data_IF_256298020391
#
_entry.id   IF_256298020391
#
_cell.length_a   1.000
_cell.length_b   1.000
_cell.length_c   1.000
_cell.angle_alpha   90.00
_cell.angle_beta   90.00
_cell.angle_gamma   90.00
#
_symmetry.space_group_name_H-M   'P 1'
#
loop_
_entity.id
_entity.type
_entity.pdbx_description
1 polymer ?
#
# COMPACT_ATOMS: atom_id res chain seq x y z
N UNK A 1 -14.99 21.32 -35.86
CA UNK A 1 -15.05 20.21 -34.32
C UNK A 1 -15.34 21.34 -33.32
N UNK A 2 -16.29 20.57 -32.63
CA UNK A 2 -17.04 21.37 -31.40
C UNK A 2 -15.99 21.21 -30.35
N UNK A 3 -16.14 21.71 -29.10
CA UNK A 3 -15.12 21.74 -28.51
C UNK A 3 -15.25 20.23 -27.41
N UNK A 4 -16.30 20.17 -27.37
CA UNK A 4 -17.06 18.33 -27.42
C UNK A 4 -16.62 17.87 -27.45
N UNK A 5 -16.09 17.36 -28.86
CA UNK A 5 -15.83 16.36 -29.84
C UNK A 5 -14.34 16.21 -29.49
N UNK A 6 -13.65 17.45 -29.37
CA UNK A 6 -11.90 17.22 -29.02
C UNK A 6 -11.67 17.01 -27.65
N UNK A 7 -12.93 17.56 -27.15
CA UNK A 7 -12.32 16.84 -25.16
C UNK A 7 -12.80 15.67 -24.87
N UNK A 8 -13.95 14.92 -25.95
CA UNK A 8 -14.68 13.49 -25.68
C UNK A 8 -13.20 12.63 -26.32
N UNK A 9 -12.68 13.08 -27.57
CA UNK A 9 -11.39 12.97 -28.35
C UNK A 9 -9.98 12.42 -27.27
N UNK A 10 -9.50 13.37 -26.65
CA UNK A 10 -8.64 13.88 -25.69
C UNK A 10 -9.14 12.84 -24.44
N UNK A 11 -10.32 12.98 -23.71
CA UNK A 11 -10.76 11.72 -22.72
C UNK A 11 -10.37 10.00 -23.15
N UNK A 12 -11.08 10.02 -24.49
CA UNK A 12 -10.81 8.98 -24.85
C UNK A 12 -9.20 8.46 -25.36
N UNK A 13 -8.29 8.86 -25.79
CA UNK A 13 -6.61 8.89 -25.69
C UNK A 13 -6.11 8.97 -24.20
N UNK A 14 -6.49 9.80 -23.25
CA UNK A 14 -6.18 9.98 -22.31
C UNK A 14 -6.48 8.18 -21.90
N UNK A 15 -7.85 7.81 -21.47
CA UNK A 15 -8.32 6.56 -20.93
C UNK A 15 -8.09 5.33 -21.62
N UNK A 16 -7.76 5.45 -22.81
CA UNK A 16 -6.81 4.47 -23.76
C UNK A 16 -5.31 4.02 -22.95
N UNK A 17 -4.85 5.14 -23.28
CA UNK A 17 -3.49 5.17 -22.61
C UNK A 17 -3.27 5.20 -21.45
N UNK A 18 -3.68 5.11 -20.46
CA UNK A 18 -4.11 4.75 -19.19
C UNK A 18 -4.51 2.92 -18.95
N UNK A 19 -5.26 2.31 -19.90
CA UNK A 19 -5.53 0.83 -19.81
C UNK A 19 -3.92 0.19 -20.54
N UNK A 20 -3.48 1.01 -21.69
CA UNK A 20 -1.84 0.32 -21.64
C UNK A 20 -1.19 0.47 -21.32
N UNK A 21 -1.21 1.17 -20.26
CA UNK A 21 -0.06 0.95 -18.94
C UNK A 21 -0.65 -0.02 -17.99
N UNK A 22 -1.79 -0.39 -17.95
CA UNK A 22 -2.40 -1.45 -16.65
C UNK A 22 -2.40 -2.48 -17.06
N UNK A 23 -2.29 -2.74 -18.67
CA UNK A 23 -2.48 -4.15 -19.34
C UNK A 23 -0.31 -4.42 -19.15
N UNK A 24 0.35 -3.33 -19.09
CA UNK A 24 1.89 -3.12 -18.89
C UNK A 24 2.52 -3.78 -17.63
N UNK A 25 2.21 -2.57 -16.82
CA UNK A 25 1.89 -2.63 -15.10
C UNK A 25 1.66 -4.40 -14.69
N UNK A 26 0.36 -4.89 -15.20
CA UNK A 26 -0.15 -6.18 -14.78
C UNK A 26 -1.07 -5.92 -13.79
N UNK A 27 -1.75 -4.85 -13.06
CA UNK A 27 -2.16 -3.79 -12.36
C UNK A 27 -3.02 -2.84 -12.40
N UNK A 28 -4.00 -2.67 -12.46
CA UNK A 28 -4.93 -1.43 -12.05
C UNK A 28 -4.46 -0.58 -10.83
N UNK A 29 -3.85 0.61 -10.95
CA UNK A 29 -4.26 1.32 -9.75
C UNK A 29 -3.31 2.92 -10.21
N UNK A 30 -3.47 3.34 -9.11
CA UNK A 30 -2.92 4.74 -9.71
C UNK A 30 -1.61 5.49 -10.12
N UNK A 31 -1.38 6.30 -10.69
CA UNK A 31 -0.44 6.56 -11.46
C UNK A 31 0.74 7.21 -10.78
N UNK A 32 0.57 7.90 -9.08
CA UNK A 32 1.25 8.23 -8.19
C UNK A 32 1.71 6.99 -7.46
N UNK A 33 1.41 6.16 -7.79
CA UNK A 33 1.99 4.53 -7.18
C UNK A 33 3.40 4.14 -7.88
N UNK A 34 4.23 3.74 -7.20
CA UNK A 34 5.75 3.57 -7.80
C UNK A 34 5.65 1.79 -8.03
N UNK A 35 6.47 1.13 -8.73
CA UNK A 35 6.39 -0.64 -9.01
C UNK A 35 7.43 -0.77 -7.70
N UNK A 36 7.50 -1.95 -7.79
CA UNK A 36 8.65 -2.71 -6.50
C UNK A 36 8.80 -1.91 -5.25
N UNK A 37 7.52 -1.34 -4.52
CA UNK A 37 7.39 -0.80 -3.59
C UNK A 37 6.71 -1.43 -2.61
N UNK A 38 6.97 -1.93 -1.48
CA UNK A 38 6.14 -2.31 -0.30
C UNK A 38 4.56 -1.37 0.15
N UNK A 39 3.90 -2.66 -0.35
CA UNK A 39 1.95 -1.51 -0.38
C UNK A 39 1.18 -2.11 0.70
N UNK A 40 0.72 -1.41 1.50
CA UNK A 40 -0.59 -1.91 2.27
C UNK A 40 -1.38 -1.47 1.28
N UNK A 41 -2.64 -2.31 1.51
CA UNK A 41 -3.83 -2.14 1.02
C UNK A 41 -5.30 -1.88 2.35
N UNK A 42 -5.19 -0.78 3.26
CA UNK A 42 -6.78 -0.59 3.36
C UNK A 42 -7.96 -0.37 3.34
N UNK A 43 -9.05 -1.70 3.59
CA UNK A 43 -10.10 -2.26 2.90
C UNK A 43 -10.74 -1.76 3.59
N UNK A 44 -12.06 -0.79 3.32
CA UNK A 44 -13.18 -0.22 4.43
C UNK A 44 -14.24 -0.45 4.01
N UNK A 45 -15.29 -0.81 4.74
CA UNK A 45 -16.67 -1.15 4.28
C UNK A 45 -17.57 -0.03 4.65
N UNK A 46 -17.42 1.02 3.96
CA UNK A 46 -18.45 2.24 4.14
C UNK A 46 -19.85 2.06 3.95
N UNK A 47 -20.30 1.24 4.75
CA UNK A 47 -21.70 0.64 5.33
C UNK A 47 -22.82 1.58 5.37
N UNK A 48 -23.72 2.23 4.71
CA UNK A 48 -25.29 2.91 5.06
C UNK A 48 -25.48 2.58 6.18
N UNK A 49 -25.50 3.31 7.11
CA UNK A 49 -26.69 2.97 8.26
C UNK A 49 -27.69 3.75 8.25
N UNK A 50 -28.86 2.99 7.88
CA UNK A 50 -30.34 3.53 7.56
C UNK A 50 -30.83 4.30 8.82
N UNK A 51 -30.44 4.43 10.00
CA UNK A 51 -31.01 5.10 10.87
C UNK A 51 -30.72 6.40 11.16
N UNK A 52 -29.75 6.73 10.19
CA UNK A 52 -28.94 7.99 9.75
C UNK A 52 -30.24 8.68 8.70
N UNK A 53 -30.88 9.99 9.24
CA UNK A 53 -32.35 10.54 8.42
C UNK A 53 -31.68 11.53 7.79
N UNK A 54 -30.27 12.07 7.44
CA UNK A 54 -30.03 12.70 7.10
C UNK A 54 -29.27 12.98 5.62
N UNK A 55 -28.74 11.59 4.83
CA UNK A 55 -27.67 10.87 3.92
C UNK A 55 -29.14 9.81 3.03
N UNK A 56 -29.90 10.84 2.68
CA UNK A 56 -30.05 10.08 0.80
C UNK A 56 -29.24 9.49 0.09
N UNK A 57 -27.97 9.96 0.32
CA UNK A 57 -27.46 10.07 -0.72
C UNK A 57 -26.51 9.37 -0.52
N UNK A 58 -26.06 9.00 0.76
CA UNK A 58 -24.29 8.26 1.63
C UNK A 58 -23.67 7.61 -0.06
N UNK A 59 -22.54 7.89 0.02
CA UNK A 59 -21.81 6.62 -0.49
C UNK A 59 -21.63 5.41 0.12
N UNK A 60 -22.02 4.15 -0.70
CA UNK A 60 -21.97 2.89 -0.07
C UNK A 60 -21.35 2.10 -0.61
N UNK A 61 -20.05 1.40 -0.09
CA UNK A 61 -19.34 0.29 -0.78
C UNK A 61 -18.02 0.17 -0.30
N UNK A 62 -17.69 -0.52 -0.97
CA UNK A 62 -16.02 -0.65 -0.40
C UNK A 62 -14.87 0.33 -0.89
N UNK A 63 -14.11 0.94 0.12
CA UNK A 63 -13.08 1.83 0.09
C UNK A 63 -11.82 1.09 -0.09
N UNK A 64 -11.00 1.53 -0.85
CA UNK A 64 -9.29 1.19 -0.52
C UNK A 64 -8.58 1.99 -0.64
N UNK A 65 -7.79 2.73 0.61
CA UNK A 65 -6.90 3.09 0.25
C UNK A 65 -5.38 2.34 0.14
N UNK A 66 -4.47 2.74 -0.74
CA UNK A 66 -2.87 2.14 -0.90
C UNK A 66 -1.86 2.73 -0.16
N UNK A 67 -0.94 2.54 0.45
CA UNK A 67 -0.15 3.02 0.85
C UNK A 67 1.61 2.27 1.25
N UNK A 68 2.20 3.25 0.25
CA UNK A 68 3.68 2.63 -0.07
C UNK A 68 4.40 3.24 0.74
N UNK A 69 5.24 1.98 1.42
CA UNK A 69 6.36 2.88 2.39
C UNK A 69 8.01 2.50 1.47
N UNK A 70 8.60 3.78 1.60
CA UNK A 70 9.70 3.84 0.59
C UNK A 70 10.81 3.22 1.66
N UNK A 71 12.05 2.65 1.04
CA UNK A 71 13.05 2.43 1.52
C UNK A 71 14.42 3.26 0.56
N UNK A 72 15.50 3.53 1.31
CA UNK A 72 16.46 4.27 0.45
C UNK A 72 17.44 3.37 -0.21
N UNK A 73 17.37 2.23 0.00
CA UNK A 73 17.88 0.89 -0.38
C UNK A 73 16.74 0.09 -2.15
N UNK A 74 15.71 0.55 -2.31
CA UNK A 74 14.89 -0.15 -2.91
C UNK A 74 14.86 0.74 -4.39
N UNK A 75 15.38 0.32 -5.16
CA UNK A 75 15.25 0.45 -6.79
C UNK A 75 13.80 0.66 -6.90
N UNK A 76 13.37 1.73 -6.97
CA UNK A 76 11.88 2.17 -7.26
C UNK A 76 12.13 2.59 -8.29
N UNK A 77 11.17 1.81 -9.46
CA UNK A 77 10.88 2.28 -10.58
C UNK A 77 9.08 3.31 -10.65
N UNK A 78 9.94 4.58 -11.20
CA UNK A 78 8.57 5.44 -11.58
C UNK A 78 7.95 4.58 -12.91
N UNK A 79 6.40 4.84 -12.84
CA UNK A 79 6.12 4.17 -13.64
C UNK A 79 6.02 5.43 -15.29
N UNK A 80 6.84 5.61 -15.75
CA UNK A 80 6.73 7.20 -16.29
C UNK A 80 5.43 7.93 -16.61
N UNK A 81 6.02 8.79 -17.61
CA UNK A 81 4.81 9.86 -18.35
C UNK A 81 4.38 9.00 -19.09
N UNK A 82 2.71 9.01 -18.51
CA UNK A 82 1.31 8.79 -19.89
C UNK A 82 1.97 9.36 -21.17
N UNK A 83 2.23 8.64 -21.88
CA UNK A 83 2.47 9.32 -23.18
C UNK A 83 1.12 8.97 -24.34
N UNK A 84 0.74 10.14 -24.44
CA UNK A 84 -0.52 10.21 -25.24
C UNK A 84 -0.09 9.66 -27.02
N UNK A 85 -0.52 8.42 -27.18
CA UNK A 85 -0.25 7.80 -28.68
C UNK A 85 -1.65 8.82 -29.49
N UNK A 86 -0.98 9.45 -30.54
CA UNK A 86 -2.46 10.43 -31.41
C UNK A 86 -2.83 9.29 -32.06
N UNK A 87 -4.11 8.81 -31.96
CA UNK A 87 -4.86 7.95 -32.58
C UNK A 87 -5.27 8.61 -34.01
N UNK A 88 -4.89 7.88 -34.74
CA UNK A 88 -4.81 8.03 -36.67
C UNK A 88 -6.60 7.70 -37.23
N UNK A 89 -7.16 7.56 -36.23
CA UNK A 89 -8.90 6.99 -36.61
C UNK A 89 -9.76 8.17 -35.90
N UNK A 90 -9.84 9.05 -36.98
CA UNK A 90 -11.14 9.44 -36.72
C UNK A 90 -12.47 9.90 -36.16
N UNK A 91 -12.66 8.22 -35.74
CA UNK A 91 -14.29 7.84 -35.72
C UNK A 91 -14.77 6.91 -34.70
N UNK A 92 -13.73 6.79 -33.91
CA UNK A 92 -14.49 6.00 -32.53
C UNK A 92 -13.76 6.64 -30.93
N UNK A 93 -14.76 7.18 -30.24
CA UNK A 93 -14.47 8.12 -29.24
C UNK A 93 -14.93 6.46 -27.84
N UNK A 94 -13.99 5.00 -28.18
CA UNK A 94 -14.25 3.73 -27.40
C UNK A 94 -13.31 4.06 -26.38
N UNK A 95 -13.37 3.81 -25.25
CA UNK A 95 -12.21 3.64 -24.23
C UNK A 95 -11.97 1.93 -24.11
N UNK A 96 -10.58 1.32 -24.04
CA UNK A 96 -10.35 -0.01 -24.28
C UNK A 96 -10.80 -0.56 -23.00
N UNK A 97 -11.35 -1.69 -22.88
CA UNK A 97 -11.90 -2.73 -21.85
C UNK A 97 -10.42 -2.43 -20.58
N UNK A 98 -10.91 -2.70 -19.46
CA UNK A 98 -9.70 -2.92 -18.27
C UNK A 98 -9.09 -4.57 -18.65
N UNK A 99 -8.19 -4.45 -17.86
CA UNK A 99 -7.19 -5.93 -18.21
C UNK A 99 -8.41 -7.31 -17.76
N UNK A 100 -8.38 -8.25 -18.64
CA UNK A 100 -9.33 -9.17 -18.23
C UNK A 100 -8.69 -9.86 -16.82
N UNK A 101 -7.86 -9.47 -16.24
CA UNK A 101 -7.85 -10.18 -14.97
C UNK A 101 -8.39 -9.48 -14.04
N UNK A 102 -8.68 -8.56 -14.10
CA UNK A 102 -9.40 -7.25 -13.23
C UNK A 102 -11.08 -7.73 -13.19
N UNK A 103 -11.42 -8.05 -14.29
CA UNK A 103 -12.71 -8.24 -15.04
C UNK A 103 -13.57 -9.33 -14.33
N UNK A 104 -12.60 -10.20 -14.60
CA UNK A 104 -13.43 -11.65 -14.50
C UNK A 104 -12.51 -12.25 -13.23
N UNK A 105 -12.97 -11.55 -11.93
CA UNK A 105 -12.45 -12.67 -10.76
C UNK A 105 -13.10 -14.13 -10.64
N UNK A 106 -12.12 -15.09 -10.08
CA UNK A 106 -12.77 -16.66 -10.97
C UNK A 106 -13.44 -16.62 -9.05
N UNK A 107 -14.89 -17.32 -9.13
CA UNK A 107 -15.29 -17.02 -7.77
C UNK A 107 -14.78 -17.47 -6.70
N UNK A 108 -14.29 -16.91 -5.94
CA UNK A 108 -13.42 -17.46 -4.32
C UNK A 108 -14.12 -18.11 -3.78
N UNK A 109 -13.88 -19.45 -4.19
CA UNK A 109 -13.73 -20.83 -3.33
C UNK A 109 -12.90 -21.15 -2.34
N UNK A 110 -12.69 -20.40 -1.46
CA UNK A 110 -12.76 -21.10 -0.20
C UNK A 110 -13.00 -22.60 -0.34
N UNK A 111 -11.80 -23.38 -0.87
CA UNK A 111 -11.88 -24.43 -0.46
C UNK A 111 -12.37 -24.90 1.36
N UNK A 112 -13.16 -25.11 1.65
CA UNK A 112 -14.03 -25.44 3.18
C UNK A 112 -12.45 -26.14 3.84
N UNK A 113 -11.88 -25.43 5.03
CA UNK A 113 -11.39 -26.21 5.42
C UNK A 113 -10.19 -27.14 5.88
N UNK A 114 -8.92 -26.30 5.07
CA UNK A 114 -7.70 -26.81 5.34
C UNK A 114 -7.16 -25.47 5.59
N UNK A 115 -6.97 -24.39 6.10
CA UNK A 115 -6.06 -23.60 6.04
C UNK A 115 -4.76 -24.06 7.05
N UNK A 116 -4.36 -24.56 6.45
CA UNK A 116 -2.45 -24.70 6.76
C UNK A 116 -1.73 -23.88 7.51
N UNK A 117 -2.16 -22.67 8.56
CA UNK A 117 -1.61 -22.27 8.89
C UNK A 117 0.09 -23.26 8.66
N UNK A 118 0.62 -22.58 8.14
CA UNK A 118 2.27 -23.15 7.70
C UNK A 118 2.63 -23.25 8.87
N UNK A 119 2.57 -24.74 9.32
CA UNK A 119 3.11 -25.11 10.73
C UNK A 119 4.85 -24.49 10.91
N UNK A 120 4.98 -23.30 11.24
CA UNK A 120 6.15 -22.80 11.10
C UNK A 120 7.26 -23.41 10.51
N UNK A 121 7.08 -23.31 9.04
CA UNK A 121 7.79 -24.14 8.31
C UNK A 121 8.97 -24.10 8.56
N UNK A 122 9.95 -24.99 9.28
CA UNK A 122 10.59 -25.58 10.81
C UNK A 122 11.21 -24.84 10.37
N UNK A 123 11.47 -22.79 11.02
CA UNK A 123 12.46 -22.27 10.83
C UNK A 123 13.39 -23.23 11.63
N UNK A 124 14.07 -22.97 10.39
CA UNK A 124 15.35 -23.83 10.82
C UNK A 124 16.20 -23.09 11.72
N UNK A 125 16.25 -23.22 13.08
CA UNK A 125 16.52 -22.50 13.88
C UNK A 125 18.09 -22.69 13.58
N UNK A 126 18.56 -21.36 13.08
CA UNK A 126 19.88 -21.73 12.81
C UNK A 126 20.33 -21.73 14.59
N UNK A 127 20.41 -22.64 14.91
CA UNK A 127 21.18 -22.50 16.16
C UNK A 127 22.56 -22.17 16.35
N UNK A 128 22.77 -21.26 15.42
CA UNK A 128 23.55 -19.86 15.18
C UNK A 128 23.01 -18.91 17.17
N UNK A 129 23.36 -19.53 17.64
CA UNK A 129 23.50 -18.68 19.21
C UNK A 129 24.02 -17.29 18.65
N UNK A 130 25.05 -17.28 17.80
CA UNK A 130 25.18 -16.14 17.49
C UNK A 130 24.55 -15.41 16.92
N UNK A 131 23.75 -15.57 16.15
CA UNK A 131 22.65 -14.38 15.44
C UNK A 131 21.97 -14.12 16.80
N UNK A 132 21.62 -14.63 17.92
CA UNK A 132 20.86 -14.08 19.02
C UNK A 132 21.80 -13.37 19.90
N UNK A 133 23.27 -13.77 20.13
CA UNK A 133 23.74 -12.99 21.00
C UNK A 133 24.24 -11.91 20.28
N UNK A 134 24.01 -11.37 18.58
CA UNK A 134 24.26 -10.26 18.03
C UNK A 134 22.95 -9.79 18.48
N UNK A 135 22.07 -9.92 18.56
CA UNK A 135 20.24 -9.46 18.44
C UNK A 135 20.44 -8.49 19.78
N UNK A 136 21.01 -9.49 20.73
CA UNK A 136 21.27 -8.84 22.22
C UNK A 136 22.35 -8.27 22.72
N UNK A 137 23.12 -7.94 21.98
CA UNK A 137 24.40 -7.41 22.18
C UNK A 137 23.92 -5.84 22.11
N UNK A 138 22.87 -5.12 21.53
CA UNK A 138 22.76 -3.72 21.93
C UNK A 138 21.63 -3.54 23.06
N UNK A 139 21.15 -4.80 23.54
CA UNK A 139 20.49 -4.73 24.81
C UNK A 139 21.61 -4.19 26.21
N UNK A 140 22.19 -5.63 26.20
CA UNK A 140 23.31 -5.40 26.87
C UNK A 140 23.98 -4.59 27.08
N UNK A 141 24.17 -3.65 25.77
CA UNK A 141 24.79 -1.92 25.93
C UNK A 141 24.05 -1.05 26.93
N UNK A 142 22.86 -1.44 26.29
CA UNK A 142 21.44 -0.46 27.38
C UNK A 142 21.65 -0.58 28.59
N UNK A 143 21.62 -1.85 29.33
CA UNK A 143 21.83 -2.41 31.00
C UNK A 143 23.06 -1.90 31.37
N UNK A 144 24.01 -1.86 30.78
CA UNK A 144 25.66 -1.29 31.32
C UNK A 144 25.57 0.07 31.11
N UNK A 145 25.11 0.71 30.20
CA UNK A 145 24.88 2.31 30.45
C UNK A 145 23.83 2.86 31.58
N UNK A 146 22.76 1.62 31.85
CA UNK A 146 21.76 2.04 32.94
C UNK A 146 22.41 1.95 34.02
N UNK A 147 23.47 0.59 34.36
CA UNK A 147 24.12 0.53 35.70
C UNK A 147 24.87 1.61 35.78
N UNK A 148 25.60 1.74 35.06
CA UNK A 148 26.66 2.99 35.20
C UNK A 148 26.16 4.42 35.56
N UNK A 149 25.13 4.81 34.69
CA UNK A 149 24.30 5.90 35.23
C UNK A 149 23.68 5.79 36.65
N UNK A 150 23.10 4.62 37.02
CA UNK A 150 22.23 4.39 38.30
C UNK A 150 23.73 4.54 39.55
N UNK A 151 25.15 4.10 39.28
CA UNK A 151 25.97 4.38 39.78
C UNK A 151 26.34 5.88 40.42
N UNK A 152 25.90 6.97 38.96
CA UNK A 152 26.48 8.18 39.37
C UNK A 152 25.42 8.65 40.05
N UNK A 153 26.17 9.78 40.89
CA UNK A 153 25.16 10.69 41.74
C UNK A 153 24.17 12.02 41.00
N UNK A 154 25.05 12.53 39.93
CA UNK A 154 24.02 13.36 39.02
C UNK A 154 24.54 12.77 37.45
N UNK A 155 23.21 12.95 36.78
CA UNK A 155 23.17 12.44 35.31
C UNK A 155 23.50 13.83 34.26
N UNK A 156 24.46 13.30 33.63
CA UNK A 156 24.67 14.28 32.23
C UNK A 156 23.47 15.23 31.73
N UNK A 157 22.91 16.05 31.31
CA UNK A 157 21.92 16.60 30.36
C UNK A 157 21.63 15.77 28.87
N UNK A 158 23.16 14.87 28.80
CA UNK A 158 22.43 14.54 27.59
C UNK A 158 22.68 12.74 27.55
N UNK A 159 22.98 12.68 29.01
CA UNK A 159 22.76 11.18 29.08
C UNK A 159 21.27 10.63 28.78
N UNK A 160 20.44 9.88 28.20
CA UNK A 160 19.29 9.49 27.84
C UNK A 160 19.24 7.66 28.91
N UNK A 161 18.12 7.73 29.70
CA UNK A 161 18.05 6.01 30.34
C UNK A 161 17.17 5.46 29.82
N UNK A 162 16.09 6.27 29.09
CA UNK A 162 14.85 5.33 28.18
C UNK A 162 15.33 4.59 27.08
N UNK A 163 15.34 3.13 27.51
CA UNK A 163 15.09 2.05 26.45
C UNK A 163 14.80 2.60 24.88
N UNK A 164 13.61 3.54 24.72
CA UNK A 164 13.29 3.97 23.34
C UNK A 164 14.51 5.52 22.79
N UNK A 165 14.70 6.10 23.93
CA UNK A 165 16.14 6.52 23.03
C UNK A 165 17.55 6.63 22.84
N UNK A 166 18.09 5.59 24.06
CA UNK A 166 19.01 4.28 23.40
C UNK A 166 19.01 4.37 21.97
N UNK A 167 17.80 3.01 21.84
CA UNK A 167 17.60 3.16 20.42
C UNK A 167 17.83 4.04 19.23
N UNK A 168 17.03 5.10 19.77
CA UNK A 168 16.73 5.43 19.11
C UNK A 168 17.93 6.71 18.54
N UNK A 169 18.90 6.67 19.35
CA UNK A 169 20.52 7.45 19.30
C UNK A 169 21.36 6.88 18.28
N UNK A 170 20.88 5.41 18.75
CA UNK A 170 21.87 4.14 17.74
C UNK A 170 21.45 3.87 16.11
N UNK A 171 20.15 4.43 15.97
CA UNK A 171 19.36 4.53 14.41
C UNK A 171 20.31 5.70 14.32
N UNK A 172 20.88 5.69 12.61
CA UNK A 172 21.43 6.46 11.93
C UNK A 172 19.60 7.41 11.49
N UNK A 173 20.24 8.54 11.38
CA UNK A 173 19.32 9.91 11.49
C UNK A 173 18.66 9.73 9.52
N UNK A 174 18.73 8.77 9.25
CA UNK A 174 18.63 8.28 7.78
C UNK A 174 16.73 8.98 8.14
N UNK A 175 16.19 10.45 7.42
CA UNK A 175 14.94 10.32 7.39
C UNK A 175 14.11 9.02 6.53
N UNK A 176 13.13 8.69 7.06
CA UNK A 176 12.80 7.95 6.10
C UNK A 176 12.13 8.65 4.73
N UNK A 177 11.88 8.41 3.34
CA UNK A 177 11.05 8.61 2.90
C UNK A 177 9.84 9.00 2.76
N UNK A 178 9.18 10.04 2.03
CA UNK A 178 8.04 10.29 2.42
C UNK A 178 7.05 9.08 1.95
N UNK A 179 6.23 8.57 2.48
CA UNK A 179 4.81 7.82 2.32
C UNK A 179 3.91 8.09 0.92
N UNK A 180 3.80 7.26 0.10
CA UNK A 180 2.94 7.95 -1.39
C UNK A 180 1.56 7.35 -0.69
N UNK A 181 0.48 8.02 -0.15
CA UNK A 181 -0.57 7.27 0.13
C UNK A 181 -1.89 8.22 -1.32
N UNK A 182 -2.84 6.92 -1.79
CA UNK A 182 -3.79 6.99 -2.97
C UNK A 182 -4.44 6.05 -2.79
N UNK A 183 -5.89 6.83 -2.73
CA UNK A 183 -7.66 5.89 -2.19
C UNK A 183 -7.46 6.00 -3.84
N UNK A 184 -8.50 4.85 -3.87
CA UNK A 184 -8.73 3.73 -5.12
C UNK A 184 -10.18 4.57 -5.04
N UNK A 185 -11.29 4.02 -6.83
CA UNK A 185 -12.61 4.67 -6.51
C UNK A 185 -13.44 3.69 -5.53
N UNK A 186 -14.40 4.24 -5.17
CA UNK A 186 -15.59 3.22 -4.60
C UNK A 186 -15.67 2.13 -5.03
N UNK A 187 -15.78 0.79 -4.95
CA UNK A 187 -16.34 -0.28 -5.55
C UNK A 187 -17.62 -0.39 -4.71
N UNK A 188 -18.94 0.24 -5.57
CA UNK A 188 -20.16 -0.25 -4.68
C UNK A 188 -20.60 -1.94 -4.76
N UNK A 189 -20.91 -1.88 -3.56
CA UNK A 189 -21.39 -3.59 -3.31
C UNK A 189 -22.67 -3.52 -3.76
N UNK A 190 -22.64 -4.37 -5.12
CA UNK A 190 -23.44 -5.11 -5.12
C UNK A 190 -24.18 -6.22 -4.10
N UNK A 191 -24.93 -4.86 -2.29
CA UNK A 191 -25.27 -5.45 -1.92
C UNK A 191 -26.54 -6.75 -2.73
N UNK A 192 -26.25 -7.90 -2.16
CA UNK A 192 -27.21 -8.93 -2.63
C UNK A 192 -28.32 -8.46 -2.05
N UNK A 193 -29.69 -7.99 -2.71
CA UNK A 193 -31.03 -7.54 -3.07
C UNK A 193 -31.22 -9.40 -3.59
N UNK A 194 -31.13 -10.03 -2.06
CA UNK A 194 -31.80 -10.87 -1.74
C UNK A 194 -33.26 -10.41 -1.10
N UNK A 195 -33.95 -10.12 -1.92
CA UNK A 195 -35.50 -10.19 -1.48
C UNK A 195 -36.51 -11.63 -2.14
N UNK A 196 -36.08 -12.59 -0.80
CA UNK A 196 -37.33 -13.38 -0.74
C UNK A 196 -38.89 -12.52 -1.31
#
# INVERSE_FOLDING_TARGET
MCFYDFFMKLATDIGNSICDQFETDGVVCSHKLRQGVFTIAAVDNINYNPSFTTSKESFHGTGISLIQHHSHDNKENDRGIIILKASTSNTSCSIKPLPTKYTNDPPASIKGKDINVLKNSSFSRSESTQAITIAKSPEVQWLDKVMEAISKEDLDKNEWLLWSAHHASLQENNIPPATITALMPLFLDNALRSHD
#
